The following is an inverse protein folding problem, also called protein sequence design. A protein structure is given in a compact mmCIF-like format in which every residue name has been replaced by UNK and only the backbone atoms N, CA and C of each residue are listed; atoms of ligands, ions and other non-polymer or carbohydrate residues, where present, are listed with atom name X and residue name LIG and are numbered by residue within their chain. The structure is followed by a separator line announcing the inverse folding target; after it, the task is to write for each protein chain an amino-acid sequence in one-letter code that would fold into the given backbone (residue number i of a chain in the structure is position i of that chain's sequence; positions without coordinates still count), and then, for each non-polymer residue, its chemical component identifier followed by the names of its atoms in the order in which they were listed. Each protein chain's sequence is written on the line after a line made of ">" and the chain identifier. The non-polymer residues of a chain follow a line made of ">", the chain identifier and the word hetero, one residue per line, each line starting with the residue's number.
data_IF_528475564422
#
_entry.id   IF_528475564422
#
_cell.length_a   1.000
_cell.length_b   1.000
_cell.length_c   1.000
_cell.angle_alpha   90.00
_cell.angle_beta   90.00
_cell.angle_gamma   90.00
#
_symmetry.space_group_name_H-M   'P 1'
#
loop_
_entity.id
_entity.type
_entity.pdbx_description
1 polymer ?
#
# COMPACT_ATOMS: atom_id res chain seq x y z
N UNK A 1 -17.32 20.74 0.95
CA UNK A 1 -17.59 20.84 -0.48
C UNK A 1 -18.34 19.03 -0.86
N UNK A 2 -19.49 20.01 -1.52
CA UNK A 2 -20.43 18.87 -1.99
C UNK A 2 -20.10 17.80 -3.13
N UNK A 3 -19.94 16.54 -2.88
CA UNK A 3 -20.11 15.81 -4.07
C UNK A 3 -21.39 15.72 -4.56
N UNK A 4 -21.41 16.43 -5.83
CA UNK A 4 -22.06 16.27 -6.48
C UNK A 4 -22.45 14.64 -7.05
N UNK A 5 -23.06 14.23 -7.16
CA UNK A 5 -24.51 13.01 -7.70
C UNK A 5 -24.05 12.69 -9.13
N UNK A 6 -23.08 12.20 -9.87
CA UNK A 6 -22.97 11.87 -10.93
C UNK A 6 -24.32 11.86 -11.93
N UNK A 7 -24.45 12.86 -12.49
CA UNK A 7 -25.83 13.19 -13.80
C UNK A 7 -25.28 12.16 -14.54
N UNK A 8 -25.35 10.41 -13.94
CA UNK A 8 -24.99 9.87 -15.29
C UNK A 8 -26.78 9.37 -16.09
N UNK A 9 -26.63 9.98 -17.45
CA UNK A 9 -27.67 9.61 -18.16
C UNK A 9 -27.38 7.95 -17.95
N UNK A 10 -28.59 6.95 -18.13
CA UNK A 10 -28.05 5.85 -18.49
C UNK A 10 -27.53 5.59 -20.14
N UNK A 11 -26.06 5.79 -19.89
CA UNK A 11 -25.19 4.79 -20.75
C UNK A 11 -25.83 3.43 -21.38
N UNK A 12 -26.75 3.22 -22.21
CA UNK A 12 -27.32 1.95 -22.71
C UNK A 12 -26.33 1.22 -23.06
N UNK A 13 -25.95 0.15 -22.51
CA UNK A 13 -24.42 -0.68 -22.47
C UNK A 13 -24.95 -1.33 -24.00
N UNK A 14 -23.70 -1.25 -24.70
CA UNK A 14 -23.51 -1.81 -26.37
C UNK A 14 -23.12 -3.56 -26.05
N UNK A 15 -24.04 -4.57 -26.65
CA UNK A 15 -24.06 -5.82 -27.06
C UNK A 15 -23.90 -5.83 -28.22
N UNK A 16 -22.27 -6.35 -28.90
CA UNK A 16 -22.52 -6.57 -29.92
C UNK A 16 -22.72 -8.46 -30.65
N UNK A 17 -23.58 -8.56 -31.85
CA UNK A 17 -24.25 -10.25 -31.94
C UNK A 17 -22.90 -10.22 -33.36
N UNK A 18 -22.48 -11.58 -32.52
CA UNK A 18 -21.31 -12.43 -34.00
C UNK A 18 -22.47 -13.45 -34.15
N UNK A 19 -23.50 -13.33 -35.03
CA UNK A 19 -24.25 -14.82 -35.22
C UNK A 19 -24.37 -14.73 -36.74
N UNK A 20 -24.10 -15.68 -37.22
CA UNK A 20 -24.36 -16.24 -38.66
C UNK A 20 -25.82 -16.17 -39.29
N UNK A 21 -26.60 -16.79 -38.74
CA UNK A 21 -28.22 -17.25 -38.88
C UNK A 21 -29.04 -15.40 -38.28
N UNK A 22 -29.48 -15.63 -40.04
CA UNK A 22 -30.22 -13.91 -39.80
C UNK A 22 -31.53 -13.62 -39.26
N UNK A 23 -31.94 -14.95 -38.80
CA UNK A 23 -33.04 -15.53 -38.29
C UNK A 23 -33.35 -15.17 -36.86
N UNK A 24 -32.22 -15.96 -36.17
CA UNK A 24 -31.36 -16.09 -34.87
C UNK A 24 -31.15 -15.08 -34.70
N UNK A 25 -30.32 -14.07 -35.34
CA UNK A 25 -29.63 -12.61 -35.05
C UNK A 25 -30.88 -11.51 -35.07
N UNK A 26 -32.09 -11.90 -35.89
CA UNK A 26 -32.89 -10.68 -35.65
C UNK A 26 -33.76 -11.32 -34.36
N UNK A 27 -33.82 -12.49 -34.33
CA UNK A 27 -35.10 -13.04 -33.15
C UNK A 27 -34.14 -12.22 -31.57
N UNK A 28 -32.41 -12.25 -32.05
CA UNK A 28 -32.21 -12.15 -30.13
C UNK A 28 -31.98 -10.48 -30.00
N UNK A 29 -31.91 -9.79 -31.65
CA UNK A 29 -31.77 -8.10 -31.75
C UNK A 29 -33.22 -7.67 -31.04
N UNK A 30 -33.96 -8.20 -31.34
CA UNK A 30 -35.96 -7.98 -30.83
C UNK A 30 -35.57 -8.53 -28.99
N UNK A 31 -35.35 -9.49 -28.95
CA UNK A 31 -35.81 -9.93 -27.36
C UNK A 31 -34.42 -8.73 -26.56
N UNK A 32 -33.59 -7.88 -27.17
CA UNK A 32 -32.43 -7.41 -26.31
C UNK A 32 -32.59 -6.15 -26.37
N UNK A 33 -33.15 -5.05 -27.73
CA UNK A 33 -33.09 -4.20 -27.87
C UNK A 33 -34.36 -3.03 -27.24
N UNK A 34 -34.63 -3.90 -26.33
CA UNK A 34 -35.44 -2.52 -25.09
C UNK A 34 -34.51 -2.42 -23.93
N UNK A 35 -33.61 -3.36 -24.08
CA UNK A 35 -31.92 -3.08 -22.70
C UNK A 35 -30.77 -2.46 -23.18
N UNK A 36 -30.57 -2.92 -24.68
CA UNK A 36 -29.50 -2.66 -24.59
C UNK A 36 -29.32 -1.79 -26.26
N UNK A 37 -27.78 -1.69 -26.61
CA UNK A 37 -27.84 -0.92 -28.02
C UNK A 37 -26.92 -2.17 -28.46
N UNK A 38 -27.75 -2.59 -29.39
CA UNK A 38 -27.22 -4.04 -30.54
C UNK A 38 -26.41 -3.39 -31.88
N UNK A 39 -25.47 -3.99 -31.79
CA UNK A 39 -24.38 -3.83 -32.53
C UNK A 39 -24.44 -5.22 -33.69
N UNK A 40 -24.76 -5.70 -34.29
CA UNK A 40 -25.02 -6.55 -35.51
C UNK A 40 -24.01 -6.92 -36.97
N UNK A 41 -23.18 -5.69 -36.77
CA UNK A 41 -22.19 -5.74 -37.92
C UNK A 41 -20.95 -7.27 -37.90
N UNK A 42 -20.88 -7.57 -38.81
CA UNK A 42 -19.60 -8.82 -39.05
C UNK A 42 -18.55 -8.35 -38.83
N UNK A 43 -17.80 -7.46 -38.36
CA UNK A 43 -16.72 -6.87 -37.74
C UNK A 43 -16.90 -6.29 -36.51
N UNK A 44 -15.78 -6.70 -35.56
CA UNK A 44 -15.92 -6.79 -34.32
C UNK A 44 -15.67 -5.30 -33.74
N UNK A 45 -16.41 -4.51 -33.59
CA UNK A 45 -16.39 -3.20 -33.02
C UNK A 45 -15.72 -3.21 -31.45
N UNK A 46 -15.97 -1.72 -31.05
CA UNK A 46 -15.98 -1.78 -29.47
C UNK A 46 -17.32 -1.75 -28.97
N UNK A 47 -17.69 -2.88 -28.49
CA UNK A 47 -18.43 -3.08 -27.23
C UNK A 47 -18.57 -3.35 -25.70
N UNK A 48 -19.64 -3.44 -24.90
CA UNK A 48 -19.43 -4.08 -23.54
C UNK A 48 -19.63 -4.96 -23.52
N UNK A 49 -19.91 -5.87 -24.27
CA UNK A 49 -20.59 -7.49 -24.33
C UNK A 49 -20.74 -8.04 -25.48
N UNK A 50 -19.87 -9.57 -26.02
CA UNK A 50 -20.24 -9.91 -27.15
C UNK A 50 -21.10 -10.79 -26.86
N UNK A 51 -22.01 -11.06 -27.98
CA UNK A 51 -22.35 -12.86 -28.08
C UNK A 51 -22.37 -13.67 -29.09
N UNK A 52 -21.68 -14.55 -28.62
CA UNK A 52 -21.30 -15.27 -30.13
C UNK A 52 -22.08 -16.78 -30.49
N UNK A 53 -22.22 -17.73 -31.64
CA UNK A 53 -22.40 -18.62 -31.81
C UNK A 53 -21.79 -19.13 -31.84
N UNK A 54 -21.95 -20.69 -31.79
CA UNK A 54 -21.36 -21.86 -31.44
C UNK A 54 -20.21 -22.01 -33.03
N UNK A 55 -21.25 -21.72 -33.98
CA UNK A 55 -20.44 -21.77 -35.30
C UNK A 55 -19.90 -20.93 -36.01
N UNK A 56 -20.13 -19.61 -35.32
CA UNK A 56 -19.07 -18.34 -35.90
C UNK A 56 -17.94 -18.21 -34.62
N UNK A 57 -17.95 -18.84 -33.86
CA UNK A 57 -17.04 -18.72 -32.58
C UNK A 57 -15.81 -19.18 -32.61
N UNK A 58 -15.47 -20.21 -33.86
CA UNK A 58 -14.20 -20.43 -34.58
C UNK A 58 -13.60 -19.26 -35.60
N UNK A 59 -14.16 -18.57 -36.07
CA UNK A 59 -13.98 -17.32 -36.96
C UNK A 59 -13.90 -16.47 -36.44
N UNK A 60 -14.54 -15.26 -35.32
CA UNK A 60 -14.17 -14.79 -34.68
C UNK A 60 -12.99 -15.08 -33.18
N UNK A 61 -12.91 -16.33 -33.20
CA UNK A 61 -11.71 -16.40 -31.81
C UNK A 61 -10.87 -15.49 -31.66
N UNK A 62 -9.71 -15.35 -32.83
CA UNK A 62 -8.78 -15.19 -32.73
C UNK A 62 -8.62 -13.32 -32.82
N UNK A 63 -10.01 -12.36 -32.96
CA UNK A 63 -9.95 -10.82 -32.99
C UNK A 63 -11.21 -11.05 -31.80
N UNK A 64 -11.69 -12.02 -31.27
CA UNK A 64 -12.22 -11.65 -29.31
C UNK A 64 -11.07 -11.70 -28.71
N UNK A 65 -10.10 -12.63 -28.79
CA UNK A 65 -9.15 -12.62 -27.73
C UNK A 65 -8.23 -11.19 -28.00
N UNK A 66 -7.61 -10.54 -29.13
CA UNK A 66 -7.51 -9.21 -29.57
C UNK A 66 -7.85 -8.60 -28.96
N UNK A 67 -9.56 -8.57 -28.55
CA UNK A 67 -10.19 -7.00 -28.35
C UNK A 67 -10.06 -7.23 -26.26
N UNK A 68 -10.57 -8.75 -25.92
CA UNK A 68 -10.05 -9.14 -24.95
C UNK A 68 -8.88 -8.09 -23.80
N UNK A 69 -7.85 -9.02 -24.25
CA UNK A 69 -6.66 -8.22 -24.44
C UNK A 69 -6.40 -6.86 -24.27
N UNK A 70 -6.59 -6.34 -25.62
CA UNK A 70 -6.98 -4.74 -25.77
C UNK A 70 -7.79 -4.14 -24.52
N UNK A 71 -8.50 -4.99 -23.95
CA UNK A 71 -9.47 -4.27 -22.86
C UNK A 71 -8.91 -4.29 -21.46
N UNK A 72 -7.96 -5.60 -21.66
CA UNK A 72 -7.25 -5.79 -20.01
C UNK A 72 -6.63 -4.30 -19.37
N UNK A 73 -6.49 -3.83 -18.32
CA UNK A 73 -7.38 -4.90 -17.11
C UNK A 73 -8.62 -4.28 -16.83
N UNK A 74 -9.56 -4.06 -18.06
CA UNK A 74 -10.74 -3.79 -17.83
C UNK A 74 -11.79 -5.26 -18.65
N UNK A 75 -12.44 -5.54 -17.55
CA UNK A 75 -13.48 -6.97 -17.91
C UNK A 75 -14.22 -6.55 -19.40
N UNK A 76 -13.71 -7.79 -20.32
CA UNK A 76 -14.60 -7.83 -21.47
C UNK A 76 -15.22 -8.88 -22.10
N UNK A 77 -16.63 -9.33 -21.33
CA UNK A 77 -17.92 -10.31 -21.39
C UNK A 77 -17.98 -11.03 -22.61
N UNK A 78 -17.45 -12.00 -23.18
CA UNK A 78 -17.76 -12.77 -24.44
C UNK A 78 -19.17 -13.51 -23.70
N UNK A 79 -20.28 -14.06 -24.44
CA UNK A 79 -20.64 -14.92 -24.03
C UNK A 79 -21.18 -15.90 -25.41
N UNK A 80 -21.00 -17.48 -25.14
CA UNK A 80 -20.97 -18.11 -26.08
C UNK A 80 -22.27 -18.68 -26.03
N UNK A 81 -23.14 -18.57 -27.23
CA UNK A 81 -24.58 -19.38 -27.39
C UNK A 81 -24.44 -20.55 -27.90
N UNK A 82 -25.01 -21.84 -27.73
CA UNK A 82 -25.01 -23.12 -28.32
C UNK A 82 -26.56 -23.59 -27.90
N UNK A 83 -26.10 -24.13 -29.03
CA UNK A 83 -27.69 -24.73 -30.00
C UNK A 83 -27.34 -26.12 -29.52
N UNK A 84 -28.97 -26.73 -29.60
CA UNK A 84 -29.29 -28.22 -28.62
C UNK A 84 -29.16 -29.35 -29.73
N UNK A 85 -29.31 -28.93 -31.00
CA UNK A 85 -29.10 -29.53 -31.63
C UNK A 85 -27.91 -30.57 -32.62
N UNK A 86 -26.74 -30.84 -31.80
CA UNK A 86 -25.80 -31.53 -32.34
C UNK A 86 -25.04 -32.03 -30.89
N UNK A 87 -24.39 -33.04 -30.44
CA UNK A 87 -23.50 -33.45 -30.18
C UNK A 87 -22.01 -32.14 -29.67
N UNK A 88 -22.06 -32.15 -28.43
CA UNK A 88 -20.84 -31.18 -28.62
C UNK A 88 -19.32 -31.79 -28.80
N UNK A 89 -18.97 -32.13 -29.65
CA UNK A 89 -17.59 -32.38 -30.15
C UNK A 89 -16.71 -30.39 -29.99
N UNK A 90 -17.24 -29.46 -29.25
CA UNK A 90 -16.42 -28.66 -29.06
C UNK A 90 -15.04 -29.04 -28.10
N UNK A 91 -14.11 -29.66 -28.42
CA UNK A 91 -12.86 -29.82 -27.54
C UNK A 91 -12.87 -28.81 -26.89
N UNK A 92 -13.52 -28.37 -25.37
CA UNK A 92 -12.87 -27.61 -24.31
C UNK A 92 -11.53 -27.84 -24.05
N UNK A 93 -10.88 -26.57 -24.19
CA UNK A 93 -9.49 -27.35 -23.36
C UNK A 93 -9.70 -27.71 -22.16
N UNK A 94 -8.60 -28.35 -22.33
CA UNK A 94 -8.90 -29.34 -20.48
C UNK A 94 -8.27 -28.56 -19.63
N UNK A 95 -9.54 -29.74 -18.70
CA UNK A 95 -9.73 -27.92 -17.44
C UNK A 95 -8.19 -27.89 -16.36
N UNK A 96 -7.18 -28.95 -16.79
CA UNK A 96 -6.24 -28.37 -15.91
C UNK A 96 -4.58 -28.29 -16.71
N UNK A 97 -5.04 -27.98 -17.99
CA UNK A 97 -3.85 -26.88 -18.76
C UNK A 97 -4.06 -25.77 -18.80
N UNK A 98 -4.89 -24.81 -18.11
CA UNK A 98 -5.54 -23.35 -18.33
C UNK A 98 -4.52 -22.40 -17.52
N UNK A 99 -3.75 -21.52 -18.90
CA UNK A 99 -3.49 -20.35 -19.19
C UNK A 99 -4.32 -19.29 -19.25
N UNK A 100 -4.68 -18.41 -18.32
CA UNK A 100 -5.76 -17.71 -18.38
C UNK A 100 -5.43 -16.53 -19.10
N UNK A 101 -5.90 -15.51 -20.07
CA UNK A 101 -7.60 -15.25 -20.15
C UNK A 101 -8.40 -16.09 -20.50
N UNK A 102 -9.62 -16.73 -20.04
CA UNK A 102 -10.96 -17.26 -20.72
C UNK A 102 -11.44 -16.29 -21.73
N UNK A 103 -11.45 -16.95 -22.97
CA UNK A 103 -12.33 -15.69 -24.23
C UNK A 103 -13.70 -16.08 -23.69
N UNK A 104 -13.77 -16.88 -23.22
CA UNK A 104 -15.93 -17.06 -23.08
C UNK A 104 -15.82 -16.98 -21.53
N UNK A 105 -16.40 -16.24 -21.16
CA UNK A 105 -17.34 -16.06 -19.65
C UNK A 105 -18.33 -16.46 -19.54
N UNK A 106 -19.54 -17.07 -20.33
CA UNK A 106 -20.87 -17.96 -20.02
C UNK A 106 -21.05 -18.36 -21.20
N UNK A 107 -22.11 -19.52 -20.85
CA UNK A 107 -22.33 -20.34 -22.35
C UNK A 107 -24.16 -20.27 -21.74
N UNK A 108 -24.59 -19.69 -22.76
CA UNK A 108 -26.06 -20.45 -22.97
C UNK A 108 -26.32 -21.40 -24.12
N UNK A 109 -27.39 -21.78 -23.48
CA UNK A 109 -28.13 -23.19 -24.56
C UNK A 109 -29.11 -22.85 -24.92
N UNK A 110 -29.62 -22.87 -26.15
CA UNK A 110 -30.83 -22.51 -26.61
C UNK A 110 -31.82 -24.08 -26.69
N UNK A 111 -33.37 -23.51 -26.32
CA UNK A 111 -33.50 -22.64 -26.91
C UNK A 111 -33.69 -21.46 -25.14
N UNK A 112 -33.27 -20.32 -25.69
CA UNK A 112 -33.33 -18.92 -25.06
C UNK A 112 -34.11 -18.46 -24.30
N UNK A 113 -34.06 -18.55 -22.60
CA UNK A 113 -35.34 -17.48 -21.93
C UNK A 113 -34.85 -16.13 -22.23
N UNK A 114 -36.01 -14.97 -22.21
CA UNK A 114 -35.40 -13.89 -22.51
C UNK A 114 -35.26 -13.08 -21.29
N UNK A 115 -35.57 -13.86 -19.75
CA UNK A 115 -35.55 -13.33 -18.62
C UNK A 115 -34.49 -13.56 -18.31
N UNK A 116 -33.93 -14.91 -18.48
CA UNK A 116 -32.61 -15.50 -17.81
C UNK A 116 -31.54 -14.89 -18.58
N UNK A 117 -31.43 -15.05 -20.16
CA UNK A 117 -30.46 -13.82 -20.91
C UNK A 117 -30.00 -12.61 -20.14
N UNK A 118 -31.25 -11.95 -20.21
CA UNK A 118 -31.09 -10.54 -19.99
C UNK A 118 -30.53 -10.02 -18.18
N UNK A 119 -30.74 -11.11 -17.16
CA UNK A 119 -30.08 -11.15 -16.08
C UNK A 119 -28.60 -11.90 -16.14
N UNK A 120 -28.10 -12.63 -17.19
CA UNK A 120 -27.26 -12.68 -17.04
C UNK A 120 -25.71 -11.98 -17.80
N UNK A 121 -26.58 -11.35 -19.23
CA UNK A 121 -25.94 -10.43 -19.56
C UNK A 121 -26.21 -9.37 -18.41
N UNK A 122 -26.85 -8.32 -17.53
CA UNK A 122 -26.66 -7.35 -16.63
C UNK A 122 -25.75 -7.98 -15.85
N UNK A 123 -25.29 -8.42 -15.15
CA UNK A 123 -24.39 -9.46 -14.45
C UNK A 123 -23.07 -8.99 -14.80
N UNK A 124 -23.17 -9.41 -16.33
CA UNK A 124 -21.81 -9.66 -16.89
C UNK A 124 -21.39 -8.06 -16.67
N UNK A 125 -22.30 -7.41 -17.54
CA UNK A 125 -22.13 -5.59 -17.73
C UNK A 125 -21.78 -4.68 -16.50
N UNK A 126 -22.41 -5.43 -15.37
CA UNK A 126 -22.49 -4.38 -14.07
C UNK A 126 -20.81 -5.34 -13.62
N UNK A 127 -20.25 -6.21 -13.87
CA UNK A 127 -18.57 -7.05 -13.67
C UNK A 127 -18.04 -6.06 -13.90
N UNK A 128 -18.39 -5.54 -15.49
CA UNK A 128 -17.10 -4.87 -16.38
C UNK A 128 -17.63 -3.52 -15.58
N UNK A 129 -18.14 -2.36 -15.23
CA UNK A 129 -18.38 -1.34 -15.18
C UNK A 129 -17.84 -1.43 -13.56
N UNK A 130 -18.15 -2.08 -12.62
CA UNK A 130 -17.28 -2.16 -11.33
C UNK A 130 -15.66 -2.44 -11.96
N UNK A 131 -15.21 -3.06 -12.92
CA UNK A 131 -13.88 -3.24 -13.27
C UNK A 131 -13.21 -1.72 -13.48
N UNK A 132 -13.94 -0.78 -14.27
CA UNK A 132 -13.90 0.37 -14.87
C UNK A 132 -13.47 1.38 -13.74
N UNK A 133 -14.73 1.64 -13.08
CA UNK A 133 -14.87 2.51 -11.89
C UNK A 133 -13.64 1.98 -10.65
N UNK A 134 -13.22 0.83 -10.71
CA UNK A 134 -12.13 0.35 -9.93
C UNK A 134 -10.78 0.76 -10.48
N UNK A 135 -10.28 0.71 -11.70
CA UNK A 135 -9.27 1.67 -12.30
C UNK A 135 -9.12 2.69 -12.11
N UNK A 136 -10.41 3.68 -12.64
CA UNK A 136 -10.34 4.95 -12.19
C UNK A 136 -10.14 5.30 -10.84
N UNK A 137 -10.33 4.84 -9.89
CA UNK A 137 -10.53 4.80 -8.70
C UNK A 137 -8.88 4.67 -8.11
N UNK A 138 -7.67 3.66 -9.07
CA UNK A 138 -7.05 3.21 -8.70
C UNK A 138 -6.00 4.41 -9.24
N UNK A 139 -6.07 5.23 -10.21
CA UNK A 139 -5.87 5.95 -10.96
C UNK A 139 -5.99 7.24 -10.49
N UNK A 140 -7.03 7.19 -9.64
CA UNK A 140 -7.05 8.87 -8.98
C UNK A 140 -5.93 8.76 -7.56
N UNK A 141 -6.13 7.53 -6.86
CA UNK A 141 -4.98 6.99 -6.09
C UNK A 141 -4.18 7.69 -6.29
N UNK A 142 -3.82 7.00 -7.22
CA UNK A 142 -2.20 6.78 -7.72
C UNK A 142 -1.82 8.73 -7.66
N UNK A 143 -2.82 9.56 -8.75
CA UNK A 143 -2.26 10.76 -9.07
C UNK A 143 -2.44 11.57 -7.94
N UNK A 144 -3.02 11.52 -6.81
CA UNK A 144 -3.60 11.78 -5.51
C UNK A 144 -2.03 12.00 -4.76
N UNK A 145 -1.54 10.26 -4.78
CA UNK A 145 -0.20 9.89 -4.02
C UNK A 145 0.58 10.72 -4.16
N UNK A 146 0.87 10.87 -5.43
CA UNK A 146 2.11 11.55 -6.41
C UNK A 146 2.01 13.00 -6.12
N UNK A 147 0.85 13.74 -5.82
CA UNK A 147 0.87 15.21 -6.09
C UNK A 147 0.88 15.63 -3.83
N UNK A 148 1.08 14.46 -3.18
CA UNK A 148 1.05 14.79 -2.05
C UNK A 148 2.63 14.70 -1.87
N UNK A 149 3.53 13.49 -2.26
CA UNK A 149 4.77 14.16 -2.32
C UNK A 149 5.51 14.65 -3.34
N UNK A 150 4.68 15.15 -4.33
CA UNK A 150 5.25 16.38 -5.11
C UNK A 150 5.02 17.51 -3.85
N UNK A 151 4.22 17.60 -3.25
CA UNK A 151 3.91 18.80 -2.63
C UNK A 151 4.73 18.50 -1.01
N UNK A 152 5.04 17.93 -0.31
CA UNK A 152 5.79 17.34 0.64
C UNK A 152 7.59 17.57 0.45
N UNK A 153 7.81 17.28 -0.53
CA UNK A 153 9.50 17.49 -1.24
C UNK A 153 9.45 19.05 -1.53
N UNK A 154 8.42 19.42 -2.19
CA UNK A 154 8.59 21.22 -2.40
C UNK A 154 8.69 21.94 -1.31
N UNK A 155 7.68 21.59 -0.25
CA UNK A 155 7.37 22.74 1.00
C UNK A 155 8.37 22.02 1.97
N UNK A 156 9.31 20.60 1.28
CA UNK A 156 10.51 20.26 3.17
C UNK A 156 11.72 21.13 2.11
N UNK A 157 12.09 21.03 0.83
CA UNK A 157 12.87 22.25 -0.09
C UNK A 157 12.56 23.60 0.67
N UNK A 158 11.31 24.45 0.31
CA UNK A 158 11.34 25.86 0.73
C UNK A 158 11.30 25.72 2.03
N UNK A 159 11.11 24.63 3.35
CA UNK A 159 11.34 25.21 4.61
C UNK A 159 12.89 24.87 4.85
N UNK A 160 13.58 23.90 4.08
CA UNK A 160 15.25 23.86 4.93
C UNK A 160 16.27 24.92 4.37
N UNK A 161 15.41 25.77 3.34
CA UNK A 161 16.82 26.61 2.60
C UNK A 161 16.61 28.22 3.80
N UNK A 162 15.35 28.57 4.03
CA UNK A 162 15.78 29.33 5.10
C UNK A 162 15.85 29.02 6.46
N UNK A 163 15.41 27.45 7.03
CA UNK A 163 15.87 26.98 8.43
C UNK A 163 17.60 27.10 8.10
N UNK A 164 18.40 26.74 7.07
CA UNK A 164 19.71 26.93 7.23
C UNK A 164 20.50 28.03 7.24
N UNK A 165 19.70 29.05 6.63
CA UNK A 165 20.10 30.55 7.25
C UNK A 165 19.83 31.26 8.30
N UNK A 166 18.69 30.64 9.35
CA UNK A 166 18.28 30.93 10.36
C UNK A 166 19.86 30.47 11.35
N UNK A 167 20.35 29.37 11.18
CA UNK A 167 21.13 28.33 11.52
C UNK A 167 22.00 29.16 11.75
N UNK A 168 22.66 29.17 10.71
CA UNK A 168 23.82 29.43 9.76
C UNK A 168 23.97 31.44 11.06
N UNK A 169 22.85 31.86 11.23
CA UNK A 169 23.20 33.22 11.83
C UNK A 169 23.69 32.73 13.32
N UNK A 170 22.70 32.02 14.04
CA UNK A 170 22.92 31.98 15.30
C UNK A 170 23.98 31.31 16.00
N UNK A 171 24.59 30.34 14.37
CA UNK A 171 26.10 30.09 15.01
C UNK A 171 26.77 31.07 14.71
N UNK A 172 26.94 32.20 13.73
CA UNK A 172 27.53 32.92 13.75
C UNK A 172 27.56 34.05 14.99
N UNK A 173 26.15 34.37 15.15
CA UNK A 173 25.61 35.05 16.67
C UNK A 173 26.69 34.44 18.03
N UNK A 174 26.75 32.91 18.03
CA UNK A 174 27.36 32.19 19.44
C UNK A 174 28.99 32.40 19.12
N UNK A 175 29.10 32.35 17.81
CA UNK A 175 30.87 32.99 17.73
C UNK A 175 31.76 33.97 17.79
N UNK A 176 30.67 34.83 17.12
CA UNK A 176 31.09 36.16 17.51
C UNK A 176 30.81 37.13 18.23
N UNK A 177 29.92 36.68 19.24
CA UNK A 177 29.24 37.68 20.71
C UNK A 177 29.21 36.42 21.92
N UNK A 178 29.52 35.40 21.69
CA UNK A 178 29.34 34.24 23.07
C UNK A 178 29.98 34.78 24.02
N UNK A 179 30.98 35.29 23.95
CA UNK A 179 31.63 35.69 25.01
C UNK A 179 30.94 37.31 25.99
N UNK A 180 30.15 37.58 25.27
CA UNK A 180 29.68 39.23 25.40
C UNK A 180 28.04 38.48 25.94
N UNK A 181 27.31 37.44 26.03
CA UNK A 181 26.28 37.21 26.51
C UNK A 181 26.48 37.28 27.96
N UNK A 182 25.38 37.48 28.80
CA UNK A 182 24.86 37.09 29.82
C UNK A 182 24.30 35.70 29.90
N UNK A 183 24.21 34.91 31.05
CA UNK A 183 23.93 33.58 31.29
C UNK A 183 22.71 33.41 30.35
N UNK A 184 21.47 34.34 30.96
CA UNK A 184 20.48 34.19 29.67
C UNK A 184 20.80 34.30 28.39
N UNK A 185 21.64 35.41 28.20
CA UNK A 185 21.47 35.16 27.22
C UNK A 185 22.48 34.18 25.97
N UNK A 186 22.94 33.55 26.64
CA UNK A 186 23.50 31.83 26.40
C UNK A 186 22.65 31.10 25.93
N UNK A 187 22.09 31.36 27.26
CA UNK A 187 20.50 30.06 27.38
C UNK A 187 19.52 30.26 26.38
N UNK A 188 19.28 31.46 26.10
CA UNK A 188 18.56 31.56 24.48
C UNK A 188 18.87 31.45 23.44
N UNK A 189 20.00 31.56 23.29
CA UNK A 189 21.01 31.70 21.97
C UNK A 189 20.66 29.53 22.14
N UNK A 190 21.10 28.87 22.97
CA UNK A 190 21.14 27.56 22.95
C UNK A 190 19.91 26.79 22.86
N UNK A 191 18.72 27.44 23.31
CA UNK A 191 17.52 27.31 22.87
C UNK A 191 16.85 27.48 21.41
N UNK A 192 17.57 28.68 20.83
CA UNK A 192 17.65 28.82 19.58
C UNK A 192 18.13 28.05 18.67
N UNK A 193 18.86 27.75 18.81
CA UNK A 193 20.32 26.42 17.98
C UNK A 193 19.60 25.16 18.46
N UNK A 194 18.85 24.39 19.14
CA UNK A 194 18.48 23.74 19.85
C UNK A 194 16.44 23.53 18.62
N UNK A 195 16.05 25.00 18.86
CA UNK A 195 15.37 24.95 17.87
C UNK A 195 15.19 24.63 16.92
N UNK A 196 16.20 25.43 15.92
CA UNK A 196 16.39 25.49 14.68
C UNK A 196 16.70 23.86 14.28
N UNK A 197 18.00 23.33 15.19
CA UNK A 197 18.33 21.81 14.75
C UNK A 197 17.41 20.54 14.71
N UNK A 198 15.95 21.00 15.28
CA UNK A 198 14.76 20.19 15.84
C UNK A 198 13.99 20.53 14.74
N UNK A 199 14.05 21.44 13.81
CA UNK A 199 12.89 21.36 12.91
C UNK A 199 13.35 21.58 11.59
N UNK A 200 15.16 20.87 11.44
CA UNK A 200 15.75 20.35 10.52
C UNK A 200 15.21 19.50 10.65
N UNK A 201 15.42 18.14 11.57
CA UNK A 201 15.41 16.90 12.16
C UNK A 201 13.80 16.93 11.51
N UNK A 202 12.76 17.64 12.09
CA UNK A 202 11.14 17.13 11.66
C UNK A 202 11.42 17.10 10.05
N UNK A 203 11.76 18.28 9.31
CA UNK A 203 11.61 18.43 7.89
C UNK A 203 12.56 17.03 7.23
N UNK A 204 13.42 17.00 7.67
CA UNK A 204 14.50 15.01 7.05
C UNK A 204 13.51 14.27 7.37
N UNK A 205 12.87 13.76 8.28
CA UNK A 205 12.33 12.95 9.11
C UNK A 205 10.93 12.91 8.39
N UNK A 206 10.15 13.65 7.88
CA UNK A 206 8.93 14.29 6.90
C UNK A 206 8.90 13.19 5.46
N UNK A 207 10.23 14.19 5.08
CA UNK A 207 11.00 13.44 3.63
C UNK A 207 11.15 12.08 3.55
N UNK A 208 11.74 11.57 4.35
CA UNK A 208 11.68 10.02 4.34
C UNK A 208 10.71 9.50 4.46
N UNK A 209 9.22 10.19 5.39
CA UNK A 209 8.40 9.21 5.79
C UNK A 209 7.47 9.48 4.15
N UNK A 210 7.53 10.66 3.35
CA UNK A 210 7.04 10.51 1.69
C UNK A 210 7.41 9.38 0.92
N UNK A 211 8.46 9.03 1.63
CA UNK A 211 9.47 8.28 0.30
C UNK A 211 9.32 6.68 0.22
N UNK A 212 9.31 6.38 1.65
CA UNK A 212 9.45 4.96 1.72
C UNK A 212 8.47 4.15 0.56
N UNK A 213 7.27 4.37 0.07
CA UNK A 213 6.40 3.84 -1.15
C UNK A 213 7.67 3.80 -2.35
N UNK A 214 7.74 4.81 -2.76
CA UNK A 214 7.95 5.37 -4.30
C UNK A 214 9.13 4.91 -4.43
N UNK A 215 10.58 5.34 -3.75
CA UNK A 215 11.86 5.44 -4.05
C UNK A 215 12.37 3.68 -3.16
N UNK A 216 11.83 3.01 -2.33
CA UNK A 216 12.00 1.65 -1.64
C UNK A 216 13.00 1.07 -2.97
N UNK A 217 13.52 0.01 -2.01
CA UNK A 217 14.14 -1.53 -3.02
C UNK A 217 13.18 -2.36 -3.45
N UNK A 218 13.32 -3.29 -3.96
CA UNK A 218 12.39 -4.35 -4.04
C UNK A 218 12.63 -5.14 -3.03
N UNK A 219 11.13 -5.43 -2.42
CA UNK A 219 11.16 -6.33 -1.24
C UNK A 219 11.90 -7.77 -1.70
N UNK A 220 13.06 -8.31 -1.05
CA UNK A 220 13.80 -9.47 -1.77
C UNK A 220 13.95 -9.95 0.03
N UNK A 221 14.13 -11.45 -0.60
CA UNK A 221 14.77 -12.38 1.08
C UNK A 221 15.92 -11.54 1.96
N UNK A 222 16.07 -11.38 3.15
CA UNK A 222 16.92 -10.31 4.24
C UNK A 222 16.96 -11.28 5.25
N UNK A 223 18.00 -11.26 5.57
CA UNK A 223 18.63 -11.91 6.71
C UNK A 223 18.51 -10.91 8.28
N UNK A 224 17.59 -10.77 9.02
CA UNK A 224 17.24 -10.15 10.12
C UNK A 224 18.24 -9.74 11.01
N UNK A 225 19.34 -10.97 11.47
CA UNK A 225 20.48 -11.25 12.15
C UNK A 225 21.33 -10.22 12.03
N UNK A 226 21.75 -9.66 10.59
CA UNK A 226 22.15 -9.31 9.80
C UNK A 226 22.00 -7.57 9.76
N UNK A 227 21.05 -7.46 9.94
CA UNK A 227 20.31 -6.26 9.93
C UNK A 227 20.26 -5.72 11.26
N UNK A 228 20.14 -6.24 12.37
CA UNK A 228 20.55 -6.11 13.61
C UNK A 228 21.59 -5.88 14.40
N UNK A 229 22.45 -6.83 13.89
CA UNK A 229 24.06 -6.25 14.11
C UNK A 229 24.55 -4.67 13.25
N UNK A 230 23.95 -4.81 12.30
CA UNK A 230 24.22 -3.45 11.87
C UNK A 230 23.76 -2.05 12.51
N UNK A 231 22.32 -2.27 13.11
CA UNK A 231 22.28 -1.23 13.75
C UNK A 231 22.56 -1.21 15.43
N UNK A 232 22.87 -2.14 15.78
CA UNK A 232 23.77 -2.10 16.75
C UNK A 232 25.11 -1.48 16.82
N UNK A 233 25.39 -1.46 15.82
CA UNK A 233 27.01 -0.68 15.52
C UNK A 233 26.34 1.02 15.22
N UNK A 234 25.59 1.35 14.42
CA UNK A 234 25.23 2.58 13.92
C UNK A 234 24.72 3.07 15.82
N UNK A 235 24.06 2.30 16.24
CA UNK A 235 23.93 2.84 18.04
C UNK A 235 25.10 2.68 19.39
N UNK A 236 26.03 1.95 18.42
CA UNK A 236 27.36 1.99 19.08
C UNK A 236 27.03 3.12 20.62
N UNK A 237 27.58 4.40 19.90
CA UNK A 237 27.57 5.01 20.80
C UNK A 237 26.79 5.60 21.94
N UNK A 238 24.95 5.21 21.63
CA UNK A 238 24.14 5.62 22.51
C UNK A 238 23.97 4.70 23.50
N UNK A 239 24.16 3.29 23.12
CA UNK A 239 24.57 1.81 24.24
C UNK A 239 25.41 1.93 25.07
N UNK A 240 26.61 2.56 24.39
CA UNK A 240 27.57 2.70 25.28
C UNK A 240 27.41 4.15 26.45
N UNK A 241 26.53 5.01 26.36
CA UNK A 241 26.84 6.25 26.93
C UNK A 241 25.63 5.97 27.90
N UNK A 242 24.33 5.03 27.81
CA UNK A 242 23.39 4.57 28.38
C UNK A 242 23.66 3.19 29.08
N UNK A 243 24.86 2.91 29.07
CA UNK A 243 24.63 1.52 29.35
C UNK A 243 23.62 0.46 29.03
N UNK A 244 23.16 0.62 27.77
CA UNK A 244 22.21 -0.30 27.25
C UNK A 244 22.43 -1.96 27.24
N UNK A 245 21.42 -2.61 27.71
CA UNK A 245 21.75 -4.34 27.32
C UNK A 245 20.65 -4.11 25.93
N UNK A 246 21.05 -5.13 24.83
CA UNK A 246 20.02 -5.58 24.16
C UNK A 246 20.60 -6.65 23.71
N UNK A 247 19.25 -8.21 24.37
CA UNK A 247 19.16 -9.31 23.98
C UNK A 247 18.34 -9.88 22.70
N UNK A 248 18.57 -10.61 21.70
CA UNK A 248 18.11 -11.08 20.81
C UNK A 248 18.30 -12.39 20.45
N UNK A 249 17.52 -13.21 20.49
CA UNK A 249 17.59 -14.58 19.27
C UNK A 249 18.10 -14.59 18.38
N UNK A 250 18.27 -15.88 17.69
CA UNK A 250 18.11 -15.91 16.18
C UNK A 250 16.92 -15.53 15.60
N UNK A 251 17.23 -14.03 14.97
CA UNK A 251 16.60 -13.71 14.02
C UNK A 251 16.01 -14.51 12.36
N UNK A 252 14.65 -14.60 11.91
CA UNK A 252 14.11 -14.91 10.83
C UNK A 252 14.66 -14.29 9.80
N UNK A 253 14.87 -14.86 8.62
CA UNK A 253 14.98 -14.25 7.24
C UNK A 253 13.27 -14.03 6.69
N UNK A 254 13.15 -12.60 6.16
CA UNK A 254 11.80 -12.05 5.52
C UNK A 254 12.45 -11.78 5.02
N UNK A 255 10.64 -11.25 4.08
CA UNK A 255 10.50 -10.76 2.48
C UNK A 255 10.29 -9.11 2.98
N UNK A 256 11.42 -8.40 2.26
CA UNK A 256 11.45 -7.17 2.93
C UNK A 256 12.94 -6.38 2.56
N UNK A 257 12.99 -5.25 2.43
CA UNK A 257 14.09 -4.10 1.95
C UNK A 257 14.40 -3.79 3.47
N UNK A 258 15.94 -4.06 3.31
CA UNK A 258 17.39 -4.23 3.91
C UNK A 258 17.57 -2.73 4.71
N UNK A 259 17.46 -1.57 3.89
CA UNK A 259 17.52 -0.55 4.68
C UNK A 259 16.39 -0.18 5.43
N UNK A 260 15.28 0.01 4.92
CA UNK A 260 13.80 0.07 5.69
C UNK A 260 13.86 -0.70 6.86
N UNK A 261 14.10 -1.40 7.08
CA UNK A 261 13.81 -2.96 7.81
C UNK A 261 15.05 -2.48 9.07
N UNK A 262 16.56 -1.91 8.52
CA UNK A 262 17.84 -1.29 9.60
C UNK A 262 16.83 0.21 10.25
N UNK A 263 16.42 1.02 9.09
CA UNK A 263 15.28 1.88 9.95
C UNK A 263 14.35 2.05 10.62
N UNK A 264 13.62 0.70 10.80
CA UNK A 264 12.55 0.11 11.47
C UNK A 264 13.01 -0.40 12.77
N UNK A 265 14.24 -1.08 13.16
CA UNK A 265 14.74 -1.65 14.22
C UNK A 265 15.64 -0.22 15.05
N UNK A 266 16.28 0.65 13.87
CA UNK A 266 17.00 1.62 14.68
C UNK A 266 16.01 2.59 15.40
N UNK A 267 14.81 2.57 14.79
CA UNK A 267 14.17 3.66 15.90
C UNK A 267 13.24 2.96 16.58
N UNK A 268 12.83 1.79 16.66
CA UNK A 268 12.83 1.04 17.64
C UNK A 268 13.51 0.75 18.78
N UNK A 269 14.72 0.41 18.74
CA UNK A 269 15.67 0.39 20.15
C UNK A 269 16.12 2.04 20.02
N UNK A 270 15.85 2.77 19.33
CA UNK A 270 16.51 4.15 19.81
C UNK A 270 15.27 4.88 20.72
N UNK A 271 14.00 4.71 20.55
CA UNK A 271 13.08 4.91 21.19
C UNK A 271 13.33 4.21 22.75
N UNK A 272 13.55 2.60 22.64
CA UNK A 272 13.79 1.97 24.16
C UNK A 272 14.69 2.41 24.84
N UNK A 273 15.95 3.04 24.54
CA UNK A 273 16.89 3.40 24.93
C UNK A 273 16.75 4.91 25.40
N UNK A 274 16.05 6.12 24.82
CA UNK A 274 15.49 7.53 25.17
C UNK A 274 14.11 7.59 26.22
N UNK A 275 13.63 6.15 25.99
CA UNK A 275 12.48 6.45 27.30
C UNK A 275 12.78 5.11 28.55
N UNK A 276 13.75 4.88 28.38
CA UNK A 276 14.15 3.96 29.94
C UNK A 276 13.72 4.50 30.93
N UNK A 277 14.01 5.91 30.85
CA UNK A 277 13.75 6.50 32.41
C UNK A 277 15.18 6.80 33.53
N UNK A 278 14.86 6.31 34.85
CA UNK A 278 16.33 6.34 35.07
C UNK A 278 17.10 5.34 35.17
N UNK A 279 16.71 3.69 34.98
CA UNK A 279 16.95 2.65 34.82
C UNK A 279 17.98 2.58 33.54
N UNK A 280 18.13 1.34 33.91
CA UNK A 280 19.43 1.18 32.69
C UNK A 280 18.44 0.53 31.56
N UNK A 281 18.56 0.81 30.62
CA UNK A 281 17.63 0.35 29.36
C UNK A 281 17.86 -1.36 29.13
N UNK A 282 17.04 -1.78 29.59
CA UNK A 282 16.86 -3.40 29.06
C UNK A 282 16.22 -3.59 28.06
N UNK A 283 16.19 -4.11 27.04
CA UNK A 283 15.60 -4.20 25.46
C UNK A 283 15.58 -5.86 25.26
N UNK A 284 14.44 -6.19 24.86
CA UNK A 284 14.85 -7.95 24.49
C UNK A 284 13.67 -7.83 23.43
N UNK A 285 14.45 -8.32 22.59
CA UNK A 285 14.09 -9.07 20.99
C UNK A 285 13.51 -10.04 20.67
N UNK A 286 12.17 -10.40 21.04
CA UNK A 286 11.58 -11.52 20.46
C UNK A 286 10.78 -12.02 19.42
N UNK A 287 10.86 -13.47 18.80
CA UNK A 287 10.23 -13.41 17.72
C UNK A 287 9.64 -15.15 17.56
N UNK A 288 8.36 -14.88 17.34
CA UNK A 288 7.22 -16.25 17.00
C UNK A 288 6.32 -16.34 15.41
N UNK A 289 6.57 -17.49 14.81
CA UNK A 289 5.94 -17.55 13.91
C UNK A 289 4.80 -18.24 14.00
N UNK A 290 4.24 -17.23 13.20
CA UNK A 290 2.77 -17.64 12.79
C UNK A 290 2.47 -18.64 11.70
N UNK A 291 2.27 -19.69 11.72
CA UNK A 291 2.45 -20.47 10.68
C UNK A 291 0.87 -21.05 9.72
N UNK A 292 0.29 -20.41 10.65
CA UNK A 292 -1.08 -19.83 9.63
C UNK A 292 -1.27 -18.94 8.78
N UNK A 293 -0.31 -18.02 8.92
CA UNK A 293 -0.60 -16.52 8.32
C UNK A 293 0.61 -16.42 7.01
N UNK A 294 1.48 -17.22 7.61
CA UNK A 294 3.05 -17.27 6.98
C UNK A 294 3.71 -15.97 6.94
N UNK A 295 3.62 -15.75 8.10
CA UNK A 295 4.54 -14.59 8.86
C UNK A 295 4.95 -14.72 10.13
N UNK A 296 6.23 -13.51 10.14
CA UNK A 296 7.30 -14.01 11.37
C UNK A 296 6.43 -12.16 12.42
N UNK A 297 5.79 -12.74 13.31
CA UNK A 297 6.04 -11.89 14.47
C UNK A 297 7.24 -11.38 15.34
N UNK A 298 7.53 -10.07 15.89
CA UNK A 298 8.76 -9.31 16.24
C UNK A 298 7.82 -8.53 17.36
N UNK A 299 8.76 -9.02 18.00
CA UNK A 299 8.38 -7.98 19.50
C UNK A 299 9.71 -6.91 20.23
N UNK A 300 9.66 -5.93 20.21
CA UNK A 300 10.89 -5.48 20.95
C UNK A 300 10.03 -5.23 22.32
N UNK A 301 10.60 -5.35 23.42
CA UNK A 301 10.36 -5.26 24.67
C UNK A 301 11.28 -4.07 25.26
N UNK A 302 10.90 -3.10 26.01
CA UNK A 302 11.75 -2.39 27.13
C UNK A 302 10.75 -2.13 28.49
N UNK A 303 11.63 -1.71 29.24
CA UNK A 303 11.00 -1.59 30.89
C UNK A 303 11.42 -0.07 30.75
N UNK A 304 10.79 0.57 30.33
CA UNK A 304 11.28 2.55 30.04
C UNK A 304 9.94 2.83 30.89
N UNK A 305 9.71 3.74 31.13
CA UNK A 305 8.24 5.00 31.38
C UNK A 305 7.37 4.33 31.32
N UNK A 306 6.89 3.87 30.15
CA UNK A 306 5.62 3.01 29.35
C UNK A 306 4.54 4.20 28.76
N UNK A 307 3.57 3.83 28.28
CA UNK A 307 2.20 4.85 27.35
C UNK A 307 1.17 4.18 27.95
N UNK A 308 0.58 5.51 27.98
CA UNK A 308 -0.57 5.73 28.19
C UNK A 308 -1.29 4.89 27.58
N UNK A 309 -2.29 3.97 27.80
CA UNK A 309 -3.68 2.97 26.91
C UNK A 309 -4.30 4.20 25.94
N UNK A 310 -4.74 5.29 26.03
CA UNK A 310 -5.37 6.57 25.48
C UNK A 310 -4.50 6.53 24.34
N UNK A 311 -3.31 6.45 24.72
CA UNK A 311 -2.49 7.16 23.70
C UNK A 311 -1.47 6.50 22.52
N UNK A 312 -1.60 5.07 22.72
CA UNK A 312 -0.99 3.75 22.33
C UNK A 312 -1.45 3.79 20.67
N UNK A 313 -2.86 4.36 20.24
CA UNK A 313 -2.81 4.62 18.99
C UNK A 313 -2.53 5.70 18.27
N UNK A 314 -2.28 6.56 19.04
CA UNK A 314 -1.98 7.94 18.43
C UNK A 314 -0.43 7.89 18.40
N UNK A 315 -0.02 7.39 19.10
CA UNK A 315 2.10 7.60 18.92
C UNK A 315 2.56 7.02 17.49
N UNK A 316 1.43 6.36 16.83
CA UNK A 316 1.91 6.59 15.11
C UNK A 316 1.25 7.23 14.32
N UNK A 317 0.84 8.04 14.83
CA UNK A 317 0.16 9.69 14.20
C UNK A 317 1.62 10.58 13.71
N UNK A 318 1.35 11.17 12.61
CA UNK A 318 2.74 11.53 12.55
C UNK A 318 2.87 12.90 13.56
N UNK A 319 3.71 13.34 13.94
CA UNK A 319 3.89 14.43 14.92
C UNK A 319 3.65 14.41 16.36
N UNK A 320 3.16 13.19 16.39
CA UNK A 320 2.33 12.85 18.09
C UNK A 320 3.71 13.20 19.12
N UNK A 321 3.35 13.44 19.97
CA UNK A 321 4.33 13.38 21.09
C UNK A 321 4.14 13.61 22.77
N UNK A 322 4.09 12.48 23.48
CA UNK A 322 3.42 12.01 24.59
C UNK A 322 3.81 13.23 25.73
N UNK A 323 4.66 13.28 25.60
CA UNK A 323 5.22 14.81 27.00
C UNK A 323 6.26 15.77 26.48
N UNK A 324 5.48 16.34 26.30
CA UNK A 324 5.60 18.02 25.56
C UNK A 324 6.32 18.98 27.11
N UNK A 325 6.85 18.82 28.04
CA UNK A 325 7.42 19.12 28.95
C UNK A 325 8.78 19.03 29.59
N UNK A 326 9.13 17.43 29.15
CA UNK A 326 10.55 16.91 29.62
C UNK A 326 11.41 17.19 28.29
N UNK A 327 12.60 17.28 28.38
CA UNK A 327 13.73 17.52 27.51
C UNK A 327 14.32 16.87 26.46
N UNK A 328 13.45 15.66 26.27
CA UNK A 328 13.60 14.42 24.96
C UNK A 328 13.67 14.74 23.91
N UNK A 329 14.58 14.56 23.17
CA UNK A 329 14.73 14.72 21.48
C UNK A 329 14.36 14.20 20.34
N UNK A 330 13.10 14.25 20.32
CA UNK A 330 12.61 13.52 19.64
C UNK A 330 11.77 14.17 18.07
N UNK A 331 11.48 13.80 17.01
CA UNK A 331 10.71 14.49 15.64
C UNK A 331 9.43 13.96 16.11
N UNK A 332 8.74 13.21 16.61
CA UNK A 332 7.53 12.73 16.74
C UNK A 332 7.22 11.93 14.77
N UNK A 333 8.11 11.26 14.56
CA UNK A 333 7.77 11.12 13.16
C UNK A 333 8.60 9.62 13.01
N UNK A 334 9.38 9.02 13.95
CA UNK A 334 9.58 7.66 14.43
C UNK A 334 8.94 6.77 13.91
N UNK A 335 7.93 6.52 15.00
CA UNK A 335 7.23 5.46 15.00
C UNK A 335 6.14 5.59 13.67
N UNK A 336 5.48 6.77 13.50
CA UNK A 336 4.64 7.28 12.11
C UNK A 336 5.41 5.87 10.68
N UNK A 337 7.13 6.50 11.10
CA UNK A 337 7.56 5.75 9.93
C UNK A 337 7.78 3.90 10.17
N UNK A 338 8.07 3.82 11.19
CA UNK A 338 7.89 2.41 11.49
C UNK A 338 6.95 1.90 11.40
N UNK A 339 5.72 2.31 11.18
CA UNK A 339 4.17 1.69 10.83
C UNK A 339 4.38 1.74 9.49
N UNK A 340 4.95 3.29 8.31
CA UNK A 340 4.64 3.05 7.11
C UNK A 340 5.49 2.14 6.64
N UNK A 341 6.83 1.93 6.88
CA UNK A 341 7.65 0.64 6.42
C UNK A 341 6.86 -0.54 6.88
N UNK A 342 6.78 -1.06 8.10
CA UNK A 342 5.71 -2.37 8.04
C UNK A 342 4.16 -2.75 7.17
N UNK A 343 3.69 -1.65 7.31
CA UNK A 343 2.54 -2.00 6.35
C UNK A 343 3.20 -1.95 4.77
N UNK A 344 3.82 -1.19 4.31
CA UNK A 344 4.87 -1.48 2.87
C UNK A 344 5.34 -2.89 3.01
N UNK A 345 5.44 -3.67 3.69
CA UNK A 345 5.88 -4.71 4.01
C UNK A 345 4.61 -5.61 4.15
N UNK A 346 3.43 -5.76 3.84
CA UNK A 346 2.33 -6.57 4.09
C UNK A 346 2.38 -6.71 5.59
N UNK A 347 2.93 -6.37 6.38
CA UNK A 347 2.49 -6.36 8.05
C UNK A 347 1.60 -5.17 8.64
N UNK A 348 1.04 -5.34 9.92
CA UNK A 348 1.03 -5.27 11.00
C UNK A 348 2.01 -4.43 12.51
N UNK A 349 1.91 -3.49 12.82
CA UNK A 349 2.66 -2.55 14.26
C UNK A 349 1.73 -2.10 15.15
N UNK A 350 2.09 -2.84 16.54
CA UNK A 350 1.17 -2.28 17.28
C UNK A 350 2.00 -2.51 19.00
N UNK A 351 1.65 -1.47 20.05
CA UNK A 351 2.36 -1.33 20.77
C UNK A 351 1.51 -2.23 22.29
N UNK A 352 1.92 -2.34 22.89
CA UNK A 352 1.20 -2.81 24.58
C UNK A 352 2.25 -2.61 25.48
N UNK A 353 1.62 -1.52 26.45
CA UNK A 353 2.51 -0.80 27.07
C UNK A 353 1.45 -0.67 28.63
N UNK A 354 2.04 -0.71 29.92
CA UNK A 354 1.15 -0.03 31.18
C UNK A 354 2.68 0.93 31.48
N UNK A 355 1.89 2.26 32.38
CA UNK A 355 2.83 2.98 32.79
C UNK A 355 3.51 2.45 33.71
N UNK A 356 5.15 3.04 33.87
CA UNK A 356 6.32 2.52 34.44
C UNK A 356 6.60 1.19 34.71
N UNK A 357 5.78 0.21 33.75
CA UNK A 357 5.93 -1.28 33.42
C UNK A 357 6.56 -1.47 31.85
N UNK A 358 6.95 -0.34 31.19
CA UNK A 358 7.58 -0.34 30.17
C UNK A 358 6.54 -0.76 28.88
N UNK A 359 6.94 -1.19 27.57
CA UNK A 359 6.38 -1.31 26.46
C UNK A 359 6.37 -2.28 25.50
N UNK A 360 5.80 -2.69 24.90
CA UNK A 360 6.20 -3.96 23.83
C UNK A 360 5.91 -3.77 22.52
N UNK A 361 6.80 -3.26 21.95
CA UNK A 361 6.34 -3.26 20.25
C UNK A 361 6.29 -4.15 19.46
N UNK A 362 5.02 -4.57 18.86
CA UNK A 362 5.28 -6.09 17.80
C UNK A 362 4.60 -5.31 16.73
N UNK A 363 5.51 -6.08 15.63
CA UNK A 363 5.40 -5.59 14.09
C UNK A 363 5.38 -7.47 13.53
N UNK A 364 4.66 -7.65 12.47
CA UNK A 364 4.71 -8.74 11.53
C UNK A 364 5.47 -8.75 10.18
N UNK A 365 5.87 -9.53 9.52
CA UNK A 365 6.43 -9.77 8.39
C UNK A 365 6.59 -10.85 7.81
N UNK A 366 6.29 -10.90 6.55
CA UNK A 366 6.02 -12.04 5.55
C UNK A 366 7.21 -13.35 5.48
N UNK A 367 6.77 -14.11 5.75
CA UNK A 367 8.24 -15.45 5.47
C UNK A 367 8.83 -15.59 4.06
N UNK A 368 9.52 -15.17 4.07
CA UNK A 368 9.76 -16.17 2.57
C UNK A 368 9.35 -17.31 2.37
N UNK A 369 8.81 -17.10 1.28
CA UNK A 369 8.32 -18.35 0.54
C UNK A 369 9.60 -18.87 -0.05
N UNK A 370 9.82 -19.42 0.47
CA UNK A 370 10.60 -20.92 -1.07
C UNK A 370 9.95 -21.04 -2.22
N UNK A 371 10.13 -20.20 -3.23
CA UNK A 371 9.27 -21.01 -4.91
C UNK A 371 9.84 -22.04 -5.15
N UNK A 372 9.60 -23.06 -4.72
CA UNK A 372 10.27 -24.23 -5.21
C UNK A 372 9.77 -24.98 -6.67
#
# INVERSE_FOLDING_TARGET
>A
MTLSPHDQQPTTSTVQLLIEETGNRAALRKLLEDHYEIRATQSIGKADLYLVDDHTFPEYHTALQKRVDRSDPVFCPVVLIRRADRNPHVTLPDLHERDPPYLVDDIVDAPIDRALLVRRLNSLLVRREQSKDLLHYISQLEASNQSLEQFAYAASHDLQEPLRMVSSYLQLIEQRYGDTFDEDGEEFLEFAIDGADRMRSMIDALLEYSRIDTEGDPLTPTELDGVLADVRQDLRMMIDEHEASIEAGSLPRVQGDADQLRQLFQNLLSNAIEYSGEERPEITITVEKNEEESEWKLSVHDEGIGIDPDDQERIFEVFQRLHSHEERSGTGIGLALCKRIVERHDGRIWVESELDEGATFSFTLPAVTDSS
#
